data_IF_728857973512
#
_entry.id   IF_728857973512
#
_cell.length_a   1.000
_cell.length_b   1.000
_cell.length_c   1.000
_cell.angle_alpha   90.00
_cell.angle_beta   90.00
_cell.angle_gamma   90.00
#
_symmetry.space_group_name_H-M   'P 1'
#
loop_
_entity.id
_entity.type
_entity.pdbx_description
1 polymer ?
#
# COMPACT_ATOMS: atom_id res chain seq x y z
N UNK A 1 2.42 22.50 -11.94
CA UNK A 1 2.15 22.65 -10.47
C UNK A 1 2.90 21.48 -9.49
N UNK A 2 2.95 21.84 -8.04
CA UNK A 2 3.83 20.86 -7.51
C UNK A 2 2.58 20.52 -6.50
N UNK A 3 2.10 19.66 -6.14
CA UNK A 3 1.08 19.26 -5.07
C UNK A 3 2.16 18.33 -3.83
N UNK A 4 2.00 18.23 -3.28
CA UNK A 4 2.38 17.95 -1.61
C UNK A 4 1.61 16.35 -1.14
N UNK A 5 1.46 15.66 -1.10
CA UNK A 5 0.67 14.15 -0.10
C UNK A 5 1.13 14.10 0.86
N UNK A 6 0.72 14.19 2.05
CA UNK A 6 1.03 13.98 3.14
C UNK A 6 0.74 12.02 3.26
N UNK A 7 1.93 11.49 3.50
CA UNK A 7 1.81 10.22 3.55
C UNK A 7 2.70 9.40 4.96
N UNK A 8 2.10 7.95 5.05
CA UNK A 8 3.13 7.60 6.33
C UNK A 8 4.78 7.21 5.36
N UNK A 9 5.95 7.72 6.61
CA UNK A 9 6.90 7.53 6.29
C UNK A 9 7.42 6.20 6.00
N UNK A 10 7.23 4.92 6.02
CA UNK A 10 7.25 3.77 4.99
C UNK A 10 6.88 4.09 3.92
N UNK A 11 5.50 4.36 3.38
CA UNK A 11 4.87 4.90 2.43
C UNK A 11 5.40 5.84 1.90
N UNK A 12 6.05 6.21 2.41
CA UNK A 12 6.86 7.60 1.11
C UNK A 12 8.12 7.16 0.72
N UNK A 13 9.11 6.09 1.22
CA UNK A 13 9.58 5.25 0.84
C UNK A 13 9.62 4.47 0.06
N UNK A 14 8.03 3.60 0.34
CA UNK A 14 7.90 2.81 -0.80
C UNK A 14 7.57 3.47 -2.09
N UNK A 15 6.75 4.64 -2.20
CA UNK A 15 6.57 5.10 -3.24
C UNK A 15 7.67 5.87 -4.09
N UNK A 16 8.13 6.71 -3.36
CA UNK A 16 10.24 6.68 -3.84
C UNK A 16 10.59 5.56 -4.74
N UNK A 17 10.57 4.46 -4.33
CA UNK A 17 11.33 3.11 -4.48
C UNK A 17 10.54 2.96 -6.11
N UNK A 18 9.33 3.18 -5.94
CA UNK A 18 8.73 2.41 -7.61
C UNK A 18 8.32 3.13 -8.56
N UNK A 19 8.48 4.69 -7.46
CA UNK A 19 7.69 5.91 -8.60
C UNK A 19 9.03 7.44 -9.27
N UNK A 20 10.06 6.90 -8.24
CA UNK A 20 10.93 7.76 -8.19
C UNK A 20 10.85 9.22 -7.12
N UNK A 21 11.63 9.82 -7.28
CA UNK A 21 11.97 11.35 -6.22
C UNK A 21 10.97 12.33 -6.64
N UNK A 22 10.92 12.28 -8.15
CA UNK A 22 9.98 13.28 -9.41
C UNK A 22 8.87 12.42 -9.86
N UNK A 23 7.75 12.34 -9.17
CA UNK A 23 6.90 11.48 -9.77
C UNK A 23 5.78 12.39 -10.66
N UNK A 24 5.43 12.09 -11.71
CA UNK A 24 4.70 13.11 -12.58
C UNK A 24 3.41 12.21 -12.56
N UNK A 25 2.22 13.20 -12.11
CA UNK A 25 1.08 12.47 -12.15
C UNK A 25 0.94 11.66 -13.41
N UNK A 26 0.57 10.15 -13.75
CA UNK A 26 0.07 9.73 -14.78
C UNK A 26 -0.68 8.74 -14.64
N UNK A 27 -1.81 8.96 -15.97
CA UNK A 27 -2.66 7.78 -16.11
C UNK A 27 -2.39 6.53 -16.05
N UNK A 28 -1.25 6.28 -16.37
CA UNK A 28 -0.27 4.73 -17.14
C UNK A 28 -0.40 3.75 -15.76
N UNK A 29 0.27 4.31 -15.06
CA UNK A 29 0.05 3.34 -13.75
C UNK A 29 -0.71 3.82 -12.77
N UNK A 30 -0.93 2.16 -11.72
CA UNK A 30 -2.23 2.44 -11.12
C UNK A 30 -2.18 3.20 -9.66
N UNK A 31 -1.41 4.26 -9.16
CA UNK A 31 -1.04 4.88 -8.23
C UNK A 31 -1.58 6.36 -8.97
N UNK A 32 -1.19 6.71 -9.81
CA UNK A 32 -1.58 8.30 -10.69
C UNK A 32 -3.01 7.68 -11.07
N UNK A 33 -3.31 6.34 -11.65
CA UNK A 33 -5.23 6.68 -12.40
C UNK A 33 -6.14 6.26 -10.70
N UNK A 34 -5.12 6.09 -9.50
CA UNK A 34 -6.13 6.38 -8.08
C UNK A 34 -6.18 7.70 -7.66
N UNK A 35 -5.12 8.54 -7.91
CA UNK A 35 -4.84 9.75 -7.06
C UNK A 35 -5.65 10.44 -8.42
N UNK A 36 -6.05 10.18 -9.34
CA UNK A 36 -6.33 10.85 -10.56
C UNK A 36 -7.55 10.98 -10.04
N UNK A 37 -8.35 9.77 -10.02
CA UNK A 37 -9.68 10.02 -9.57
C UNK A 37 -10.39 10.31 -8.57
N UNK A 38 -8.89 10.49 -7.42
CA UNK A 38 -9.54 10.72 -6.15
C UNK A 38 -9.59 12.59 -6.13
N UNK A 39 -8.58 13.29 -6.96
CA UNK A 39 -8.47 14.18 -7.19
C UNK A 39 -9.37 15.30 -7.82
N UNK A 40 -10.25 14.64 -8.72
CA UNK A 40 -11.50 14.69 -9.31
C UNK A 40 -12.31 15.30 -8.61
N UNK A 41 -13.05 14.58 -7.58
CA UNK A 41 -13.99 14.37 -6.86
C UNK A 41 -14.12 15.56 -5.72
N UNK A 42 -15.08 16.14 -5.42
CA UNK A 42 -15.29 17.34 -4.63
C UNK A 42 -15.91 16.58 -3.36
N UNK A 43 -14.57 15.77 -2.32
CA UNK A 43 -14.75 15.00 -1.52
C UNK A 43 -14.36 16.21 0.05
N UNK A 44 -14.93 16.53 0.70
CA UNK A 44 -15.04 17.67 1.60
C UNK A 44 -15.66 16.85 2.99
N UNK A 45 -14.98 15.85 3.68
CA UNK A 45 -15.59 15.07 4.63
C UNK A 45 -14.70 15.39 5.90
N UNK A 46 -14.78 16.31 6.44
CA UNK A 46 -13.76 16.74 8.18
C UNK A 46 -13.18 15.37 9.36
N UNK A 47 -14.17 14.29 9.09
CA UNK A 47 -13.86 13.17 9.63
C UNK A 47 -12.56 13.00 9.65
N UNK A 48 -12.10 12.95 8.63
CA UNK A 48 -10.91 12.56 8.11
C UNK A 48 -9.59 13.77 8.37
N UNK A 49 -9.84 14.71 9.04
CA UNK A 49 -8.59 15.44 9.81
C UNK A 49 -8.29 15.20 10.91
N UNK A 50 -8.93 14.52 11.53
CA UNK A 50 -7.90 14.03 12.66
C UNK A 50 -6.90 12.75 12.19
N UNK A 51 -6.88 11.84 11.45
CA UNK A 51 -6.14 11.09 10.59
C UNK A 51 -4.71 11.80 10.16
N UNK A 52 -4.89 12.94 9.96
CA UNK A 52 -3.84 13.62 9.05
C UNK A 52 -2.70 13.52 10.22
N UNK A 53 -2.75 13.82 11.27
CA UNK A 53 -1.50 13.66 12.53
C UNK A 53 -0.64 12.54 12.09
N UNK A 54 -1.09 11.29 11.55
CA UNK A 54 -0.05 10.51 11.12
C UNK A 54 0.69 10.32 10.26
N UNK A 55 0.27 11.09 9.12
CA UNK A 55 0.88 11.34 7.77
C UNK A 55 1.75 12.53 7.84
N UNK A 56 3.29 11.81 8.50
CA UNK A 56 3.71 13.25 8.82
C UNK A 56 5.03 13.46 7.51
N UNK A 57 4.91 12.27 6.82
CA UNK A 57 6.06 12.69 5.48
C UNK A 57 5.09 13.35 4.43
N UNK A 58 5.93 14.15 3.89
CA UNK A 58 5.81 14.53 1.97
C UNK A 58 5.65 13.62 0.48
N UNK A 59 4.99 13.67 0.03
CA UNK A 59 4.85 12.90 -1.18
C UNK A 59 4.93 14.01 -2.45
N UNK A 60 6.10 14.07 -3.04
CA UNK A 60 5.77 15.48 -3.86
C UNK A 60 5.25 14.50 -5.40
N UNK A 61 4.06 15.75 -6.33
CA UNK A 61 3.58 14.90 -7.02
C UNK A 61 3.13 15.95 -8.08
N UNK A 62 4.04 15.67 -9.70
CA UNK A 62 3.74 16.88 -10.36
C UNK A 62 2.98 16.74 -11.03
N UNK A 63 1.61 17.89 -11.40
CA UNK A 63 0.98 18.24 -12.09
C UNK A 63 1.30 18.75 -13.54
N UNK A 64 0.72 18.02 -14.41
CA UNK A 64 1.33 18.21 -16.00
C UNK A 64 -0.23 19.52 -16.57
N UNK A 65 -0.02 20.72 -17.28
CA UNK A 65 -0.86 21.51 -17.08
C UNK A 65 -2.12 21.37 -17.96
N UNK A 66 -2.35 20.26 -18.57
CA UNK A 66 -3.46 19.76 -19.05
C UNK A 66 -3.82 19.39 -18.11
N UNK A 67 -4.14 18.96 -17.25
CA UNK A 67 -4.80 18.22 -15.91
C UNK A 67 -4.58 19.36 -14.87
N UNK A 68 -4.76 20.56 -14.81
CA UNK A 68 -4.78 21.58 -14.38
C UNK A 68 -5.91 22.45 -15.11
N UNK A 69 -5.55 22.48 -16.20
CA UNK A 69 -6.77 22.95 -17.06
C UNK A 69 -8.52 22.21 -16.70
N UNK A 70 -7.99 21.40 -16.48
CA UNK A 70 -9.22 20.29 -16.17
C UNK A 70 -9.60 20.69 -14.66
N UNK A 71 -10.54 21.57 -14.33
CA UNK A 71 -11.13 22.33 -13.18
C UNK A 71 -11.27 21.35 -12.20
N UNK A 72 -11.77 19.68 -12.46
CA UNK A 72 -11.89 18.73 -11.79
C UNK A 72 -10.39 18.42 -10.93
N UNK A 73 -9.45 18.53 -11.18
CA UNK A 73 -8.19 18.33 -10.32
C UNK A 73 -7.52 19.30 -9.48
N UNK A 74 -8.81 19.21 -8.71
CA UNK A 74 -8.25 20.42 -7.24
C UNK A 74 -8.20 20.04 -6.19
N UNK A 75 -9.01 18.64 -5.89
CA UNK A 75 -9.43 18.25 -4.59
C UNK A 75 -8.58 17.12 -4.00
N UNK A 76 -7.70 18.18 -3.32
CA UNK A 76 -6.70 17.28 -2.17
C UNK A 76 -7.02 17.55 -0.94
N UNK A 77 -8.41 16.89 -0.47
CA UNK A 77 -8.75 17.19 1.19
C UNK A 77 -8.64 15.80 1.98
N UNK A 78 -8.64 15.95 3.10
CA UNK A 78 -8.15 15.10 4.12
C UNK A 78 -8.79 13.68 3.84
N UNK A 79 -9.30 13.43 3.54
CA UNK A 79 -10.26 12.34 2.58
C UNK A 79 -9.62 11.61 1.45
N UNK A 80 -9.17 12.59 0.36
CA UNK A 80 -8.22 12.41 -0.56
C UNK A 80 -6.87 11.80 -0.45
N UNK A 81 -6.21 12.52 0.83
CA UNK A 81 -5.41 12.06 1.23
C UNK A 81 -5.11 10.60 2.43
N UNK A 82 -5.95 10.16 3.02
CA UNK A 82 -6.15 9.13 3.64
C UNK A 82 -6.89 7.78 2.75
N UNK A 83 -7.35 7.65 1.91
CA UNK A 83 -7.90 7.41 0.68
C UNK A 83 -6.48 6.86 -0.40
N UNK A 84 -5.34 7.93 -0.18
CA UNK A 84 -4.64 7.36 -0.98
C UNK A 84 -3.97 6.93 -0.19
N UNK A 85 -3.92 7.27 0.76
CA UNK A 85 -2.76 6.51 1.84
C UNK A 85 -3.03 4.82 2.22
N UNK A 86 -4.44 4.53 2.65
CA UNK A 86 -4.98 3.31 2.49
C UNK A 86 -4.78 2.38 1.35
N UNK A 87 -4.27 3.24 -0.02
CA UNK A 87 -4.58 2.03 -1.44
C UNK A 87 -3.03 1.97 -1.26
N UNK A 88 -2.27 2.84 -1.24
CA UNK A 88 -0.57 2.66 -1.17
C UNK A 88 -0.73 1.50 -0.26
N UNK A 89 -0.71 1.14 1.06
CA UNK A 89 -0.57 0.61 2.16
C UNK A 89 -1.19 -0.47 1.61
N UNK A 90 -2.28 -1.00 1.09
CA UNK A 90 -2.89 -2.54 0.82
C UNK A 90 -1.71 -3.12 -0.33
N UNK A 91 -1.26 -2.09 -1.35
CA UNK A 91 -0.33 -2.52 -2.40
C UNK A 91 0.97 -2.57 -1.52
N UNK A 92 1.22 -1.91 -0.78
CA UNK A 92 2.81 -2.09 0.50
C UNK A 92 2.75 -3.73 1.03
N UNK A 93 1.48 -3.69 1.45
CA UNK A 93 1.20 -5.06 3.14
C UNK A 93 1.22 -6.01 1.45
N UNK A 94 0.49 -6.21 0.49
CA UNK A 94 0.26 -7.35 -0.99
C UNK A 94 1.61 -7.45 -0.73
N UNK A 95 2.56 -6.42 -1.75
CA UNK A 95 4.18 -7.53 -2.29
C UNK A 95 4.95 -7.18 -0.91
N UNK A 96 5.13 -6.97 0.58
CA UNK A 96 5.75 -7.41 1.80
C UNK A 96 5.49 -9.16 1.66
N UNK A 97 4.03 -9.47 1.61
CA UNK A 97 3.45 -10.46 1.55
C UNK A 97 3.97 -11.84 0.94
N UNK A 98 3.86 -11.01 -0.52
CA UNK A 98 4.75 -11.92 -1.65
C UNK A 98 5.84 -12.14 -1.80
N UNK A 99 6.52 -11.42 -1.07
CA UNK A 99 8.06 -11.53 -0.99
C UNK A 99 8.34 -12.19 0.11
N UNK A 100 7.86 -12.18 1.32
CA UNK A 100 8.01 -13.23 2.28
C UNK A 100 7.82 -14.35 2.31
N UNK A 101 6.31 -14.50 1.63
CA UNK A 101 5.60 -16.05 1.30
C UNK A 101 7.10 -16.57 0.13
N UNK A 102 7.73 -15.83 -0.93
CA UNK A 102 8.08 -16.77 -1.91
C UNK A 102 9.77 -16.67 -0.93
N UNK A 103 10.08 -15.98 -0.45
CA UNK A 103 11.27 -16.73 0.36
C UNK A 103 11.25 -17.71 1.54
N UNK A 104 10.11 -17.60 2.20
CA UNK A 104 9.71 -19.04 3.15
C UNK A 104 9.34 -20.55 2.51
N UNK A 105 9.15 -20.11 1.29
CA UNK A 105 8.51 -21.35 0.67
C UNK A 105 9.51 -21.51 -0.29
N UNK A 106 9.96 -21.03 -1.49
CA UNK A 106 11.13 -21.10 -2.64
C UNK A 106 12.52 -21.84 -1.72
N UNK A 107 12.76 -20.32 -0.43
CA UNK A 107 14.50 -19.97 -0.09
C UNK A 107 14.55 -21.27 1.09
N UNK A 108 13.47 -21.61 1.61
CA UNK A 108 13.63 -22.53 3.12
C UNK A 108 13.85 -21.02 4.09
N UNK A 109 13.53 -20.08 4.03
CA UNK A 109 13.73 -19.02 4.54
C UNK A 109 13.36 -18.60 6.09
N UNK A 110 13.69 -18.56 7.51
CA UNK A 110 12.92 -17.72 8.34
C UNK A 110 12.14 -16.58 8.27
N UNK A 111 11.01 -16.82 8.06
CA UNK A 111 9.85 -15.39 8.01
C UNK A 111 10.22 -14.33 8.95
N UNK A 112 11.12 -14.50 9.62
CA UNK A 112 12.11 -13.01 10.73
C UNK A 112 12.60 -12.08 9.82
N UNK A 113 13.24 -13.77 9.01
CA UNK A 113 14.85 -12.96 8.28
C UNK A 113 14.40 -12.75 6.36
N UNK A 114 13.45 -12.95 6.56
CA UNK A 114 12.48 -12.47 5.39
C UNK A 114 12.32 -11.07 5.48
N UNK A 115 11.45 -10.91 6.44
CA UNK A 115 10.93 -9.27 6.73
C UNK A 115 11.66 -8.18 7.48
N UNK A 116 13.10 -8.67 7.51
CA UNK A 116 14.35 -7.88 7.67
C UNK A 116 15.04 -7.95 6.42
N UNK A 117 15.08 -8.47 5.86
CA UNK A 117 15.58 -8.58 4.15
C UNK A 117 14.42 -7.59 3.31
N UNK A 118 13.18 -7.37 3.80
CA UNK A 118 12.31 -6.72 3.51
C UNK A 118 12.66 -5.33 3.29
N UNK A 119 12.19 -4.87 4.91
CA UNK A 119 12.87 -4.24 4.96
C UNK A 119 14.14 -3.07 5.00
N UNK A 120 15.42 -3.84 4.96
CA UNK A 120 16.43 -3.57 4.24
C UNK A 120 16.71 -3.27 2.83
N UNK A 121 15.34 -3.97 2.29
CA UNK A 121 15.24 -3.85 0.50
C UNK A 121 14.46 -2.08 0.06
N UNK A 122 13.93 -1.81 1.19
CA UNK A 122 13.21 -0.49 0.81
C UNK A 122 14.05 0.40 2.01
N UNK A 123 15.15 0.02 2.48
CA UNK A 123 15.56 1.42 3.70
C UNK A 123 14.71 1.60 4.82
N UNK A 124 13.76 0.88 5.50
CA UNK A 124 12.78 0.88 6.44
C UNK A 124 13.41 0.91 7.87
N UNK A 125 13.28 1.85 8.61
CA UNK A 125 13.46 2.01 10.13
C UNK A 125 12.45 1.41 10.90
N UNK A 126 12.81 1.03 12.14
CA UNK A 126 11.65 0.91 13.11
C UNK A 126 10.71 2.41 13.18
N UNK A 127 11.48 3.46 12.89
CA UNK A 127 10.55 4.68 12.86
C UNK A 127 9.01 4.68 12.00
N UNK A 128 9.60 4.09 10.62
CA UNK A 128 8.66 4.29 9.43
C UNK A 128 7.75 3.53 9.94
N UNK A 129 8.02 1.88 10.33
CA UNK A 129 6.75 0.28 10.72
C UNK A 129 7.54 0.00 11.63
N UNK A 130 7.39 -0.39 12.43
CA UNK A 130 8.21 -1.13 13.13
C UNK A 130 8.01 -3.09 12.58
N UNK A 131 9.42 -3.81 13.26
CA UNK A 131 9.49 -5.33 12.62
C UNK A 131 7.90 -5.97 13.41
N UNK A 132 7.71 -5.62 14.57
CA UNK A 132 6.20 -6.11 15.25
C UNK A 132 4.80 -6.16 14.21
N UNK A 133 5.17 -4.83 13.63
CA UNK A 133 4.07 -4.62 12.68
C UNK A 133 3.94 -5.51 11.76
N UNK A 134 4.90 -5.32 11.04
CA UNK A 134 5.00 -6.27 9.84
C UNK A 134 4.93 -7.64 10.18
N UNK A 135 5.05 -8.56 11.63
CA UNK A 135 4.97 -9.59 11.89
C UNK A 135 4.11 -10.09 11.93
N UNK A 136 3.54 -9.09 12.59
CA UNK A 136 1.48 -9.32 12.93
C UNK A 136 1.21 -9.39 11.32
N UNK A 137 1.44 -8.58 10.59
CA UNK A 137 0.74 -8.72 9.25
C UNK A 137 1.18 -9.90 8.47
N UNK A 138 2.19 -10.48 8.39
CA UNK A 138 2.50 -11.71 7.77
C UNK A 138 1.82 -12.65 8.56
N UNK A 139 1.91 -12.83 9.82
CA UNK A 139 1.12 -14.02 10.80
C UNK A 139 -0.28 -14.34 10.78
N UNK A 140 -1.44 -12.80 10.62
CA UNK A 140 -2.60 -12.67 10.09
C UNK A 140 -2.73 -13.39 8.88
N UNK A 141 -2.07 -12.86 8.12
CA UNK A 141 -2.26 -13.95 6.23
C UNK A 141 -1.81 -14.74 5.98
N UNK A 142 -0.57 -15.24 6.82
CA UNK A 142 -0.27 -16.69 6.49
C UNK A 142 -0.99 -17.77 7.55
N UNK A 143 -1.99 -17.40 8.14
CA UNK A 143 -3.07 -18.04 9.07
C UNK A 143 -4.62 -18.11 8.06
N UNK A 144 -4.44 -17.21 7.45
CA UNK A 144 -5.54 -16.95 6.30
C UNK A 144 -5.00 -18.02 5.38
N UNK A 145 -4.43 -17.96 4.95
CA UNK A 145 -3.47 -19.00 3.32
C UNK A 145 -3.41 -20.08 3.99
N UNK A 146 -2.62 -20.51 4.92
CA UNK A 146 -3.19 -22.29 5.94
C UNK A 146 -4.03 -22.37 5.69
N UNK A 147 -5.43 -22.09 6.19
CA UNK A 147 -6.80 -22.25 5.77
C UNK A 147 -7.03 -22.61 4.76
N UNK A 148 -6.91 -21.79 3.60
CA UNK A 148 -7.54 -21.78 2.24
C UNK A 148 -6.54 -22.76 1.49
N UNK A 149 -5.91 -23.34 1.86
CA UNK A 149 -4.73 -24.56 1.45
C UNK A 149 -5.26 -25.64 2.23
N UNK A 150 -5.84 -25.87 3.61
CA UNK A 150 -6.75 -26.98 4.08
C UNK A 150 -8.04 -27.68 3.60
N UNK A 151 -8.65 -26.10 2.70
CA UNK A 151 -10.02 -26.25 2.33
C UNK A 151 -10.07 -26.72 1.25
N UNK A 152 -9.01 -26.17 0.26
CA UNK A 152 -8.95 -26.78 -1.42
C UNK A 152 -8.50 -28.21 -0.96
N UNK A 153 -7.80 -28.77 -0.47
CA UNK A 153 -7.05 -30.12 -0.07
C UNK A 153 -8.15 -31.11 0.75
N UNK A 154 -9.86 -30.88 0.99
CA UNK A 154 -10.56 -31.73 1.68
C UNK A 154 -11.62 -31.39 0.52
N UNK A 155 -11.60 -33.05 0.33
CA UNK A 155 -12.60 -33.22 -1.30
C UNK A 155 -14.06 -32.94 -0.42
N UNK A 156 -15.09 -32.52 -1.28
CA UNK A 156 -16.47 -32.43 -1.21
C UNK A 156 -16.65 -33.86 -1.22
N UNK A 157 -17.37 -34.18 -0.11
CA UNK A 157 -18.09 -35.47 0.56
C UNK A 157 -18.72 -35.99 -1.07
N UNK A 158 -18.31 -37.10 -2.06
CA UNK A 158 -19.01 -37.76 -3.14
C UNK A 158 -20.00 -38.79 -1.84
N UNK A 159 -21.53 -37.88 -1.36
CA UNK A 159 -22.21 -38.78 -0.95
C UNK A 159 -22.78 -39.53 -2.25
N UNK A 160 -22.42 -40.78 -2.78
CA UNK A 160 -22.94 -42.20 -3.46
C UNK A 160 -24.32 -42.28 -2.38
N UNK A 161 -25.10 -42.08 -2.50
CA UNK A 161 -26.15 -42.77 -1.87
C UNK A 161 -26.70 -43.82 -2.74
N UNK A 162 -26.45 -44.87 -1.73
CA UNK A 162 -26.14 -46.60 -2.92
C UNK A 162 -27.92 -46.64 -3.04
#
# INVERSE_FOLDING_TARGET
MLLYLSVKPYTLKFLTRHLGRDYQLSNVDSFGRYLFGLLRQPRNDKQYDNYLSRYTAKFPVRLVPYLLADRACKNCSSQTVVHFNNFVEEIFFREFRSFVQFRVQEEEMQAKVAIEKFSRFLGLTEDDISFETLKKNWCRYWKKEKKRLESEQTPSGLSLVA
#
